data_IF_756458935596
#
_entry.id   IF_756458935596
#
_cell.length_a   1.000
_cell.length_b   1.000
_cell.length_c   1.000
_cell.angle_alpha   90.00
_cell.angle_beta   90.00
_cell.angle_gamma   90.00
#
_symmetry.space_group_name_H-M   'P 1'
#
loop_
_entity.id
_entity.type
_entity.pdbx_description
1 polymer ?
#
# COMPACT_ATOMS: atom_id res chain seq x y z
N UNK A 1 -27.16 -0.89 -11.05
CA UNK A 1 -26.76 -1.00 -12.96
C UNK A 1 -25.32 -1.90 -12.60
N UNK A 2 -25.97 -3.02 -13.48
CA UNK A 2 -24.72 -4.00 -13.59
C UNK A 2 -23.90 -3.76 -14.86
N UNK A 3 -22.51 -3.46 -14.92
CA UNK A 3 -21.53 -3.27 -15.55
C UNK A 3 -21.58 -4.04 -16.73
N UNK A 4 -22.23 -3.62 -18.25
CA UNK A 4 -22.02 -4.30 -18.88
C UNK A 4 -20.37 -3.99 -20.05
N UNK A 5 -20.01 -5.33 -19.96
CA UNK A 5 -18.21 -5.17 -21.15
C UNK A 5 -18.77 -5.30 -22.10
N UNK A 6 -19.75 -5.42 -22.71
CA UNK A 6 -20.02 -5.06 -24.29
C UNK A 6 -20.92 -3.85 -24.60
N UNK A 7 -21.01 -2.93 -23.80
CA UNK A 7 -21.61 -1.90 -24.08
C UNK A 7 -20.63 -0.27 -23.98
N UNK A 8 -20.77 -0.07 -25.63
CA UNK A 8 -19.84 1.14 -25.65
C UNK A 8 -19.40 2.26 -24.55
N UNK A 9 -20.87 2.34 -23.89
CA UNK A 9 -21.00 3.45 -23.10
C UNK A 9 -20.56 3.35 -21.62
N UNK A 10 -21.09 1.75 -21.16
CA UNK A 10 -20.12 1.72 -20.00
C UNK A 10 -18.67 0.99 -20.43
N UNK A 11 -17.47 0.63 -21.31
CA UNK A 11 -16.59 0.96 -21.66
C UNK A 11 -15.86 2.23 -21.62
N UNK A 12 -16.61 3.32 -21.87
CA UNK A 12 -16.10 4.06 -21.75
C UNK A 12 -15.92 5.07 -20.60
N UNK A 13 -17.09 4.22 -19.81
CA UNK A 13 -17.61 5.23 -18.77
C UNK A 13 -16.16 4.07 -17.82
N UNK A 14 -15.84 3.09 -18.07
CA UNK A 14 -14.87 2.64 -17.54
C UNK A 14 -13.69 3.18 -17.45
N UNK A 15 -12.87 3.30 -18.66
CA UNK A 15 -11.82 3.94 -19.50
C UNK A 15 -12.19 5.53 -18.87
N UNK A 16 -12.77 6.00 -18.57
CA UNK A 16 -12.77 7.53 -17.85
C UNK A 16 -12.80 7.54 -16.58
N UNK A 17 -13.01 6.50 -15.74
CA UNK A 17 -12.35 6.06 -14.49
C UNK A 17 -11.20 6.10 -14.13
N UNK A 18 -10.70 5.12 -14.75
CA UNK A 18 -9.38 4.34 -15.12
C UNK A 18 -8.20 5.43 -15.00
N UNK A 19 -8.84 6.28 -16.13
CA UNK A 19 -7.85 7.49 -16.73
C UNK A 19 -7.84 8.76 -16.04
N UNK A 20 -8.44 8.61 -15.06
CA UNK A 20 -9.27 10.22 -14.54
C UNK A 20 -7.74 10.55 -13.57
N UNK A 21 -6.97 9.57 -12.91
CA UNK A 21 -5.99 9.81 -12.79
C UNK A 21 -4.22 9.55 -13.32
N UNK A 22 -4.55 9.82 -14.65
CA UNK A 22 -2.97 9.61 -15.39
C UNK A 22 -2.51 9.99 -14.86
N UNK A 23 -2.57 11.97 -14.97
CA UNK A 23 -1.72 12.80 -14.76
C UNK A 23 -1.19 13.12 -13.83
N UNK A 24 0.56 12.72 -13.72
CA UNK A 24 1.39 13.07 -12.35
C UNK A 24 1.40 14.38 -11.91
N UNK A 25 0.00 15.31 -12.32
CA UNK A 25 0.49 16.45 -12.11
C UNK A 25 -0.69 16.77 -11.20
N UNK A 26 -1.99 15.78 -10.98
CA UNK A 26 -2.48 15.98 -9.27
C UNK A 26 -1.85 15.65 -8.15
N UNK A 27 -1.08 14.64 -8.46
CA UNK A 27 0.32 14.16 -7.19
C UNK A 27 1.17 15.18 -7.13
N UNK A 28 1.22 16.40 -7.96
CA UNK A 28 2.67 17.28 -7.78
C UNK A 28 3.00 17.38 -6.21
N UNK A 29 4.16 17.93 -6.05
CA UNK A 29 4.68 18.58 -4.93
C UNK A 29 5.66 19.78 -5.40
N UNK A 30 5.72 20.52 -4.51
CA UNK A 30 6.66 21.53 -4.46
C UNK A 30 7.40 21.16 -3.99
N UNK A 31 9.16 21.58 -4.88
CA UNK A 31 10.30 21.37 -4.39
C UNK A 31 10.26 22.21 -2.48
N UNK A 32 9.65 22.93 -2.30
CA UNK A 32 9.39 23.63 -1.02
C UNK A 32 8.76 22.76 -0.41
N UNK A 33 7.87 22.60 -0.43
CA UNK A 33 6.73 21.35 0.56
C UNK A 33 7.48 20.15 0.55
N UNK A 34 8.18 19.32 -0.37
CA UNK A 34 9.00 18.36 -0.15
C UNK A 34 10.12 18.59 0.90
N UNK A 35 10.91 19.87 0.87
CA UNK A 35 12.11 19.80 1.70
C UNK A 35 11.37 20.23 3.25
N UNK A 36 9.79 20.49 3.23
CA UNK A 36 9.37 20.63 4.57
C UNK A 36 8.83 19.39 4.78
N UNK A 37 8.64 18.61 4.25
CA UNK A 37 8.50 16.83 4.60
C UNK A 37 9.28 16.75 5.13
N UNK A 38 10.44 16.48 4.76
CA UNK A 38 12.02 15.83 4.57
C UNK A 38 12.54 16.36 6.04
N UNK A 39 12.27 17.57 6.65
CA UNK A 39 12.46 17.90 8.07
C UNK A 39 11.25 17.65 9.27
N UNK A 40 9.88 17.25 8.57
CA UNK A 40 9.01 16.77 9.30
C UNK A 40 8.40 15.80 9.67
N UNK A 41 9.03 14.81 8.99
CA UNK A 41 8.84 13.29 8.97
C UNK A 41 9.68 12.05 8.59
N UNK A 42 9.57 10.70 8.92
CA UNK A 42 10.75 10.29 8.73
C UNK A 42 11.00 10.02 7.47
N UNK A 43 12.22 9.95 6.75
CA UNK A 43 12.29 10.26 5.67
C UNK A 43 13.59 9.60 5.03
N UNK A 44 13.38 8.51 4.13
CA UNK A 44 14.83 7.84 3.42
C UNK A 44 14.86 8.78 1.67
N UNK A 45 16.53 8.49 1.73
CA UNK A 45 16.94 9.28 0.37
C UNK A 45 17.22 8.51 -0.43
N UNK A 46 17.22 7.83 -1.63
CA UNK A 46 18.03 7.21 -2.17
C UNK A 46 17.74 6.81 -3.90
N UNK A 47 18.58 6.64 -4.78
CA UNK A 47 18.62 6.46 -5.64
C UNK A 47 17.59 5.32 -6.24
N UNK A 48 16.74 5.51 -7.54
CA UNK A 48 16.01 4.28 -7.77
C UNK A 48 15.77 4.58 -9.44
N UNK A 49 16.50 3.89 -9.95
CA UNK A 49 16.61 3.67 -11.69
C UNK A 49 17.16 5.08 -11.96
N UNK A 50 18.18 5.33 -11.31
CA UNK A 50 19.09 6.97 -11.67
C UNK A 50 18.22 8.42 -10.91
N UNK A 51 16.87 7.98 -10.83
CA UNK A 51 16.27 9.41 -9.84
C UNK A 51 16.22 8.96 -8.41
N UNK A 52 16.43 10.52 -7.97
CA UNK A 52 16.52 10.42 -6.71
C UNK A 52 15.03 10.43 -6.03
N UNK A 53 14.29 9.05 -5.10
CA UNK A 53 13.35 9.06 -4.98
C UNK A 53 13.53 9.49 -3.17
N UNK A 54 12.42 9.46 -2.48
CA UNK A 54 12.02 10.38 -1.27
C UNK A 54 10.80 9.32 -0.17
N UNK A 55 10.96 8.20 0.59
CA UNK A 55 10.47 7.63 1.00
C UNK A 55 9.53 7.77 2.43
N UNK A 56 8.80 8.53 2.86
CA UNK A 56 8.28 8.67 4.19
C UNK A 56 7.05 7.60 4.50
N UNK A 57 7.60 7.89 6.38
CA UNK A 57 6.41 7.12 7.17
C UNK A 57 5.85 8.25 7.85
N UNK A 58 4.95 7.92 7.73
CA UNK A 58 3.84 8.80 8.76
C UNK A 58 2.63 8.12 9.09
N UNK A 59 2.38 8.44 10.53
CA UNK A 59 1.31 7.82 11.13
C UNK A 59 -0.09 8.88 11.25
N UNK A 60 -0.95 8.52 12.07
CA UNK A 60 -1.96 9.29 12.77
C UNK A 60 -1.83 10.12 13.54
N UNK A 61 -0.95 10.25 14.20
CA UNK A 61 -0.50 11.05 15.24
C UNK A 61 0.64 12.26 14.22
N UNK A 62 1.00 12.14 13.04
CA UNK A 62 1.96 12.66 12.63
C UNK A 62 1.02 14.44 12.33
N UNK A 63 1.99 15.32 12.11
CA UNK A 63 1.58 16.61 12.30
C UNK A 63 2.14 17.42 11.09
N UNK A 64 1.76 17.02 9.79
CA UNK A 64 2.50 17.68 8.46
C UNK A 64 1.28 17.42 7.67
N UNK A 65 1.99 18.51 6.34
CA UNK A 65 0.86 18.81 5.31
C UNK A 65 0.90 17.43 4.74
N UNK A 66 2.10 16.75 4.72
CA UNK A 66 2.46 15.21 4.08
C UNK A 66 1.04 14.30 3.95
N UNK A 67 0.70 14.32 5.70
CA UNK A 67 -0.17 13.27 6.04
C UNK A 67 -1.76 13.96 5.23
N UNK A 68 -1.99 15.40 5.69
CA UNK A 68 -3.54 16.01 4.49
C UNK A 68 -3.02 15.59 3.29
N UNK A 69 -2.20 15.37 2.74
CA UNK A 69 -1.95 15.24 1.11
C UNK A 69 -2.33 13.84 0.70
N UNK A 70 -1.54 13.23 1.80
CA UNK A 70 -1.52 11.41 1.76
C UNK A 70 -3.06 10.94 1.91
N UNK A 71 -4.22 11.53 3.08
CA UNK A 71 -5.24 11.14 3.12
C UNK A 71 -6.30 11.55 2.35
N UNK A 72 -6.00 12.58 1.26
CA UNK A 72 -6.70 13.40 0.55
C UNK A 72 -6.46 11.94 -0.83
N UNK A 73 -4.81 11.83 -1.03
CA UNK A 73 -4.78 11.19 -2.15
C UNK A 73 -5.93 9.50 -2.17
N UNK A 74 -5.40 9.22 -0.82
CA UNK A 74 -6.29 7.66 -0.55
C UNK A 74 -7.44 7.76 -0.54
N UNK A 75 -8.26 8.78 -0.06
CA UNK A 75 -9.64 9.12 0.50
C UNK A 75 -10.27 9.27 -1.79
N UNK A 76 -9.40 10.11 -2.54
CA UNK A 76 -9.92 10.55 -3.29
C UNK A 76 -9.81 9.62 -4.44
N UNK A 77 -8.29 8.91 -4.58
CA UNK A 77 -7.95 8.40 -5.85
C UNK A 77 -7.77 7.08 -5.31
N UNK A 78 -7.29 6.22 -4.03
CA UNK A 78 -6.82 5.01 -3.88
C UNK A 78 -7.73 3.60 -3.44
N UNK A 79 -8.80 4.67 -2.73
CA UNK A 79 -10.26 3.82 -2.28
C UNK A 79 -11.02 3.57 -3.64
N UNK A 80 -11.05 4.76 -4.26
CA UNK A 80 -11.98 4.16 -5.78
C UNK A 80 -11.35 3.50 -6.57
N UNK A 81 -10.05 3.47 -6.98
CA UNK A 81 -9.09 2.40 -7.88
C UNK A 81 -9.22 0.99 -7.34
N UNK A 82 -9.15 0.58 -6.21
CA UNK A 82 -9.35 -0.33 -5.38
C UNK A 82 -10.51 -0.78 -4.95
N UNK A 83 -11.95 -0.04 -5.09
CA UNK A 83 -13.01 -0.66 -4.93
C UNK A 83 -13.19 -0.36 -3.54
N UNK A 84 -12.68 0.24 -2.63
CA UNK A 84 -12.84 0.68 -1.15
C UNK A 84 -14.47 1.19 -1.24
N UNK A 85 -15.35 0.09 -0.18
CA UNK A 85 -16.53 1.16 0.04
C UNK A 85 -16.50 1.61 1.34
N UNK A 86 -17.63 2.96 1.72
CA UNK A 86 -17.39 4.24 2.56
C UNK A 86 -17.29 3.34 4.06
N UNK A 87 -17.53 2.36 4.27
CA UNK A 87 -17.86 1.63 5.46
C UNK A 87 -15.83 1.12 5.93
N UNK A 88 -15.33 0.99 4.86
CA UNK A 88 -13.95 -0.13 4.69
C UNK A 88 -12.81 1.05 4.10
N UNK A 89 -13.52 2.45 3.94
CA UNK A 89 -12.74 3.52 3.35
C UNK A 89 -11.46 4.38 4.35
N UNK A 90 -11.59 3.88 5.67
CA UNK A 90 -11.41 4.71 6.80
C UNK A 90 -9.74 4.54 6.26
N UNK A 91 -8.94 5.60 6.94
CA UNK A 91 -7.58 5.81 6.48
C UNK A 91 -6.66 5.61 8.09
N UNK A 92 -7.27 5.63 8.88
CA UNK A 92 -6.40 5.73 9.78
C UNK A 92 -7.67 4.79 10.82
N UNK A 93 -6.80 3.59 11.81
CA UNK A 93 -7.26 2.88 12.46
C UNK A 93 -7.52 3.91 13.97
N UNK A 94 -8.63 3.61 14.62
CA UNK A 94 -8.77 4.27 15.95
C UNK A 94 -7.86 3.77 17.15
N UNK A 95 -7.40 2.70 16.79
CA UNK A 95 -6.25 2.57 18.05
C UNK A 95 -4.79 2.79 17.40
N UNK A 96 -4.45 3.84 16.62
CA UNK A 96 -2.99 4.30 16.17
C UNK A 96 -2.00 3.41 15.07
N UNK A 97 -2.68 2.33 14.77
CA UNK A 97 -1.61 0.86 14.70
C UNK A 97 -1.07 1.16 13.17
N UNK A 98 -1.69 1.59 12.53
CA UNK A 98 -0.99 1.83 11.19
C UNK A 98 -0.67 2.99 10.93
N UNK A 99 0.28 2.95 9.61
CA UNK A 99 2.13 3.81 9.58
C UNK A 99 1.14 3.48 8.26
N UNK A 100 1.46 4.73 6.99
CA UNK A 100 1.52 5.05 5.71
C UNK A 100 2.86 5.34 4.88
N UNK A 101 3.36 4.61 4.49
CA UNK A 101 4.91 4.81 3.23
C UNK A 101 4.72 5.79 2.36
N UNK A 102 4.76 6.49 1.83
CA UNK A 102 4.87 7.46 0.46
C UNK A 102 6.18 7.35 -0.04
N UNK A 103 5.69 6.85 -1.77
CA UNK A 103 7.21 7.52 -2.52
C UNK A 103 7.16 8.21 -3.40
N UNK A 104 7.96 9.49 -3.11
CA UNK A 104 7.74 10.51 -3.64
C UNK A 104 8.92 10.58 -4.97
N UNK A 105 9.45 10.89 -6.12
CA UNK A 105 9.53 10.68 -7.01
C UNK A 105 9.89 11.82 -7.81
N UNK A 106 11.39 12.31 -8.54
CA UNK A 106 11.12 13.13 -9.83
C UNK A 106 10.84 12.89 -10.95
N UNK A 107 9.89 13.35 -11.87
CA UNK A 107 9.69 13.65 -13.21
C UNK A 107 11.01 14.69 -13.56
N UNK A 108 10.70 15.26 -14.87
CA UNK A 108 11.56 15.91 -15.54
C UNK A 108 11.03 17.61 -15.18
N UNK A 109 9.67 17.86 -14.76
CA UNK A 109 9.55 19.23 -14.48
C UNK A 109 9.10 19.61 -13.14
N UNK A 110 9.17 18.01 -11.74
CA UNK A 110 8.85 18.56 -10.65
C UNK A 110 8.21 17.14 -10.00
N UNK A 111 8.89 16.85 -8.29
CA UNK A 111 8.02 16.10 -7.96
C UNK A 111 6.69 15.34 -7.94
N UNK A 112 6.39 14.26 -7.26
CA UNK A 112 5.37 14.00 -7.48
C UNK A 112 5.13 12.68 -6.77
N UNK A 113 3.90 12.27 -5.80
CA UNK A 113 3.82 11.13 -5.12
C UNK A 113 3.16 9.95 -5.94
N UNK A 114 4.66 9.16 -6.26
CA UNK A 114 4.33 7.90 -7.52
C UNK A 114 3.80 6.49 -6.81
N UNK A 115 4.27 6.03 -5.22
CA UNK A 115 3.06 5.20 -4.23
C UNK A 115 2.71 5.56 -2.92
N UNK A 116 2.16 4.94 -2.64
CA UNK A 116 1.52 5.00 -1.06
C UNK A 116 1.12 3.07 -1.07
N UNK A 117 2.12 2.99 0.30
CA UNK A 117 1.07 1.67 1.00
C UNK A 117 0.96 1.79 2.39
N UNK A 118 -0.65 1.41 2.86
CA UNK A 118 -0.79 1.13 4.18
C UNK A 118 -0.45 -0.16 4.99
N UNK A 119 0.09 0.13 5.97
CA UNK A 119 0.79 -1.00 6.69
C UNK A 119 0.62 -0.71 8.41
N UNK A 120 -0.02 -1.98 8.67
CA UNK A 120 -0.53 -2.27 10.20
C UNK A 120 -0.33 -3.33 10.78
N UNK A 121 -0.43 -3.50 11.86
CA UNK A 121 0.75 -4.47 12.75
C UNK A 121 -0.92 -5.22 13.10
N UNK A 122 -0.74 -7.01 12.83
CA UNK A 122 -2.03 -7.66 12.63
C UNK A 122 -1.88 -8.99 13.76
N UNK A 123 -2.97 -9.23 14.29
CA UNK A 123 -2.95 -10.59 15.17
C UNK A 123 -2.54 -11.72 14.46
N UNK A 124 -2.09 -12.67 14.54
CA UNK A 124 -2.12 -14.23 14.25
C UNK A 124 -3.54 -14.93 13.85
N UNK A 125 -4.46 -14.41 14.76
CA UNK A 125 -6.07 -14.82 14.55
C UNK A 125 -6.67 -14.64 13.46
N UNK A 126 -6.03 -13.19 12.76
CA UNK A 126 -6.61 -12.87 11.28
C UNK A 126 -6.20 -13.52 10.24
N UNK A 127 -4.78 -14.39 10.41
CA UNK A 127 -4.38 -14.88 9.35
C UNK A 127 -5.01 -16.02 8.71
N UNK A 128 -5.02 -16.19 7.02
CA UNK A 128 -5.63 -17.10 6.49
C UNK A 128 -4.66 -17.08 5.69
N UNK A 129 -4.12 -18.83 4.29
CA UNK A 129 -3.56 -18.41 3.62
C UNK A 129 -4.73 -18.40 2.07
N UNK A 130 -4.48 -17.55 1.45
CA UNK A 130 -4.50 -17.41 0.03
C UNK A 130 -5.68 -18.84 -0.77
N UNK A 131 -4.89 -20.02 -1.02
CA UNK A 131 -4.42 -20.89 -1.72
C UNK A 131 -4.76 -22.33 0.06
N UNK A 132 -5.98 -23.01 -0.05
CA UNK A 132 -6.14 -24.06 0.59
C UNK A 132 -5.71 -25.23 0.25
N UNK A 133 -5.56 -25.26 -1.41
CA UNK A 133 -5.46 -26.22 -1.85
C UNK A 133 -4.72 -27.37 -2.31
N UNK A 134 -3.65 -26.64 -0.96
CA UNK A 134 -1.98 -27.56 -1.08
C UNK A 134 -2.75 -28.82 -0.55
N UNK A 135 -3.22 -29.39 -0.62
CA UNK A 135 -3.39 -30.97 0.15
C UNK A 135 -1.99 -31.69 0.46
N UNK A 136 -1.04 -30.89 1.41
CA UNK A 136 -0.05 -32.17 1.63
C UNK A 136 1.07 -30.67 2.90
N UNK A 137 -0.03 -30.41 3.57
CA UNK A 137 0.84 -29.37 4.50
C UNK A 137 -0.38 -28.52 5.69
N UNK A 138 -0.76 -29.55 6.79
CA UNK A 138 -0.74 -28.88 7.93
C UNK A 138 0.28 -27.85 7.47
N UNK A 139 0.24 -26.40 6.89
CA UNK A 139 1.19 -25.23 6.64
C UNK A 139 0.75 -24.35 8.01
N UNK A 140 1.54 -24.77 9.55
CA UNK A 140 1.34 -24.05 10.08
C UNK A 140 1.98 -22.72 10.03
N UNK A 141 1.20 -21.58 10.03
CA UNK A 141 1.38 -20.15 9.89
C UNK A 141 2.46 -19.69 10.93
N UNK A 142 3.78 -19.62 10.87
CA UNK A 142 4.95 -19.31 11.23
C UNK A 142 4.78 -18.64 12.77
N UNK A 143 5.34 -19.59 13.55
CA UNK A 143 5.11 -19.00 15.05
C UNK A 143 5.96 -18.41 15.74
N UNK A 144 6.93 -17.99 15.30
CA UNK A 144 8.05 -17.38 16.16
C UNK A 144 7.45 -16.06 16.73
N UNK A 145 7.82 -15.44 17.81
CA UNK A 145 7.32 -14.50 18.82
C UNK A 145 7.61 -12.59 17.60
N UNK A 146 7.33 -13.06 16.74
CA UNK A 146 7.56 -11.84 15.63
C UNK A 146 6.19 -11.53 15.57
N UNK A 147 6.64 -10.47 14.96
CA UNK A 147 5.07 -9.67 14.75
C UNK A 147 4.73 -9.57 12.98
N UNK A 148 3.52 -9.80 12.77
CA UNK A 148 3.09 -9.60 11.53
C UNK A 148 2.51 -8.27 11.26
N UNK A 149 3.22 -8.03 9.73
CA UNK A 149 2.86 -6.95 8.90
C UNK A 149 1.90 -6.93 8.04
N UNK A 150 0.69 -6.45 8.06
CA UNK A 150 -1.07 -6.60 7.03
C UNK A 150 -0.45 -5.56 6.28
N UNK A 151 -0.43 -5.90 5.09
CA UNK A 151 -0.24 -4.44 4.02
C UNK A 151 -2.11 -4.32 3.62
N UNK A 152 -2.34 -3.44 3.89
CA UNK A 152 -3.95 -2.96 3.64
C UNK A 152 -4.32 -2.32 2.39
N UNK A 153 -3.49 -1.31 1.94
CA UNK A 153 -3.24 -0.82 0.58
C UNK A 153 -2.13 -0.94 -0.11
N UNK A 154 -1.55 -1.02 -1.05
CA UNK A 154 -0.57 -0.90 -1.76
C UNK A 154 -1.61 -0.19 -3.12
N UNK A 155 -0.33 0.91 -3.92
CA UNK A 155 -0.85 1.60 -5.19
C UNK A 155 0.35 2.46 -5.66
N UNK A 156 0.44 2.05 -6.82
CA UNK A 156 1.60 3.01 -7.50
C UNK A 156 0.90 3.35 -8.54
N UNK A 157 1.22 5.01 -8.64
CA UNK A 157 0.38 5.68 -9.83
C UNK A 157 0.91 4.92 -11.30
N UNK A 158 0.21 4.27 -12.47
CA UNK A 158 -0.09 3.51 -13.28
C UNK A 158 1.45 4.16 -14.83
N UNK A 159 1.90 5.10 -14.34
CA UNK A 159 3.35 5.47 -15.05
C UNK A 159 4.47 4.96 -14.57
N UNK A 160 4.39 4.15 -13.65
CA UNK A 160 4.95 3.66 -12.31
C UNK A 160 5.22 2.50 -12.04
N UNK A 161 4.18 1.53 -12.58
CA UNK A 161 4.20 0.35 -12.22
C UNK A 161 4.85 -0.92 -13.23
N UNK A 162 5.02 -1.85 -12.21
CA UNK A 162 6.06 -3.25 -13.00
C UNK A 162 7.29 -2.79 -12.85
N UNK A 163 7.85 -1.48 -11.99
CA UNK A 163 9.01 -1.24 -11.89
C UNK A 163 9.60 -1.89 -10.60
N UNK A 164 9.21 -2.57 -9.82
CA UNK A 164 9.67 -2.82 -8.49
C UNK A 164 8.98 -1.71 -7.07
N UNK A 165 9.03 -0.42 -7.69
CA UNK A 165 8.67 0.50 -6.66
C UNK A 165 7.52 -0.11 -5.39
N UNK A 166 6.52 -0.88 -5.76
CA UNK A 166 5.63 -1.56 -4.51
C UNK A 166 6.33 -2.42 -3.90
N UNK A 167 7.44 -3.15 -4.59
CA UNK A 167 8.29 -3.96 -3.64
C UNK A 167 9.45 -3.01 -2.66
N UNK A 168 10.20 -1.99 -3.22
CA UNK A 168 10.84 -1.30 -2.53
C UNK A 168 10.12 -0.63 -1.75
N UNK A 169 9.28 -0.28 -1.33
CA UNK A 169 8.33 0.30 -0.58
C UNK A 169 7.96 -0.32 0.62
N UNK A 170 7.03 -1.52 0.46
CA UNK A 170 7.01 -2.98 1.21
C UNK A 170 8.45 -3.24 1.87
N UNK A 171 9.60 -3.10 1.49
CA UNK A 171 11.08 -3.57 2.18
C UNK A 171 11.39 -2.68 2.78
N UNK A 172 11.35 -1.03 2.53
CA UNK A 172 11.52 -0.42 3.68
C UNK A 172 10.04 -0.43 4.95
N UNK A 173 8.91 -0.44 4.53
CA UNK A 173 7.84 -0.48 5.46
C UNK A 173 8.46 -1.84 6.48
N UNK A 174 9.04 -3.10 6.06
CA UNK A 174 9.19 -4.23 6.83
C UNK A 174 10.57 -3.97 8.00
N UNK A 175 11.44 -3.16 7.36
CA UNK A 175 12.90 -2.61 8.07
C UNK A 175 12.81 -1.87 8.89
N UNK A 176 11.63 -0.84 9.08
CA UNK A 176 11.12 0.25 10.32
C UNK A 176 9.71 0.06 10.29
N UNK A 177 8.96 -1.13 10.30
CA UNK A 177 7.90 -1.58 11.35
C UNK A 177 8.01 -1.76 12.35
N UNK A 178 9.25 -2.59 13.33
CA UNK A 178 9.20 -3.13 14.15
C UNK A 178 10.57 -2.32 14.81
N UNK A 179 10.98 -1.65 15.65
CA UNK A 179 12.10 -1.08 16.78
C UNK A 179 13.45 -2.57 16.55
N UNK A 180 13.12 -3.84 16.55
CA UNK A 180 14.70 -4.90 17.07
C UNK A 180 14.91 -5.57 15.46
N UNK A 181 14.01 -5.41 14.62
CA UNK A 181 14.71 -6.43 13.48
C UNK A 181 13.30 -6.02 12.34
N UNK A 182 13.82 -6.27 10.91
CA UNK A 182 12.88 -6.00 9.73
C UNK A 182 12.14 -7.36 9.54
N UNK A 183 10.82 -6.88 9.27
CA UNK A 183 9.50 -8.59 9.70
C UNK A 183 9.86 -8.97 8.37
N UNK A 184 9.86 -10.46 8.24
CA UNK A 184 10.44 -11.61 7.77
C UNK A 184 9.27 -11.47 6.52
N UNK A 185 9.65 -11.98 5.17
CA UNK A 185 8.49 -11.56 3.96
C UNK A 185 7.45 -12.69 4.06
N UNK A 186 7.88 -13.80 4.52
CA UNK A 186 6.89 -14.90 4.92
C UNK A 186 5.59 -14.61 6.56
N UNK A 187 6.12 -13.22 7.27
CA UNK A 187 5.22 -12.56 7.63
C UNK A 187 4.41 -11.55 7.19
N UNK A 188 4.34 -11.36 6.09
CA UNK A 188 3.68 -10.43 5.70
C UNK A 188 1.92 -10.70 5.54
N UNK A 189 1.18 -10.23 5.57
CA UNK A 189 -0.13 -10.70 4.66
C UNK A 189 -0.96 -9.63 4.24
N UNK A 190 -1.56 -9.71 3.43
CA UNK A 190 -2.39 -8.53 2.43
C UNK A 190 -3.87 -8.75 3.16
N UNK A 191 -4.80 -7.50 2.87
CA UNK A 191 -5.80 -6.81 3.21
C UNK A 191 -6.47 -7.07 1.40
N UNK A 192 -7.37 -7.84 1.22
CA UNK A 192 -8.44 -7.49 -0.10
C UNK A 192 -7.62 -7.28 -1.80
N UNK A 193 -6.99 -8.34 -2.17
CA UNK A 193 -6.06 -8.66 -3.50
C UNK A 193 -6.79 -8.38 -4.42
N UNK A 194 -6.49 -7.77 -5.31
CA UNK A 194 -7.42 -7.68 -7.18
C UNK A 194 -6.46 -8.52 -8.02
N UNK A 195 -6.60 -8.77 -8.54
CA UNK A 195 -5.82 -9.97 -9.50
C UNK A 195 -4.26 -9.41 -9.36
N UNK A 196 -4.18 -8.02 -10.16
CA UNK A 196 -2.97 -7.65 -10.05
C UNK A 196 -1.66 -7.40 -8.72
N UNK A 197 -2.87 -7.58 -7.14
CA UNK A 197 -2.28 -7.42 -6.02
C UNK A 197 -1.52 -8.95 -5.97
N UNK A 198 -2.69 -9.86 -6.30
CA UNK A 198 -2.20 -11.17 -5.99
C UNK A 198 -1.24 -11.74 -6.71
N UNK A 199 -1.12 -11.65 -8.53
CA UNK A 199 -0.09 -11.54 -8.73
C UNK A 199 1.43 -10.98 -8.04
N UNK A 200 1.52 -9.49 -7.41
CA UNK A 200 2.51 -9.23 -7.17
C UNK A 200 2.46 -9.57 -5.75
N UNK A 201 1.82 -10.09 -4.51
CA UNK A 201 2.18 -10.93 -3.75
C UNK A 201 2.40 -12.74 -3.66
N UNK A 202 2.08 -13.20 -4.69
CA UNK A 202 2.70 -14.25 -5.17
C UNK A 202 4.33 -14.22 -5.71
N UNK A 203 4.82 -13.41 -6.44
CA UNK A 203 6.20 -12.83 -6.54
C UNK A 203 6.92 -11.99 -5.62
N UNK A 204 6.46 -11.30 -4.61
CA UNK A 204 6.69 -10.47 -3.49
C UNK A 204 7.26 -11.41 -2.61
N UNK A 205 6.33 -12.37 -2.03
CA UNK A 205 6.70 -13.40 -0.88
C UNK A 205 7.68 -14.87 -1.45
N UNK A 206 8.21 -15.16 -0.32
CA UNK A 206 9.26 -16.43 -0.52
C UNK A 206 8.66 -17.38 -0.83
N UNK A 207 8.46 -18.43 -1.92
CA UNK A 207 7.56 -19.17 -2.25
C UNK A 207 6.09 -19.37 -2.81
N UNK A 208 5.52 -18.33 -2.66
CA UNK A 208 4.36 -17.91 -2.78
C UNK A 208 3.29 -18.33 -2.32
N UNK A 209 3.74 -18.34 -0.78
CA UNK A 209 2.54 -18.96 0.15
C UNK A 209 2.00 -17.91 0.48
N UNK A 210 0.55 -16.68 0.29
CA UNK A 210 0.43 -15.47 0.56
C UNK A 210 -1.02 -15.51 1.48
N UNK A 211 -0.11 -14.83 2.29
CA UNK A 211 -1.20 -14.84 3.33
C UNK A 211 -2.06 -13.69 3.31
N UNK A 212 -3.43 -13.78 3.47
CA UNK A 212 -4.43 -12.96 4.32
C UNK A 212 -4.67 -12.59 5.33
N UNK A 213 -5.69 -11.63 5.38
CA UNK A 213 -6.00 -11.22 7.10
C UNK A 213 -7.22 -10.60 6.84
N UNK A 214 -8.44 -10.65 7.79
CA UNK A 214 -9.67 -9.49 7.72
C UNK A 214 -9.44 -8.46 8.38
N UNK A 215 -9.96 -7.32 7.55
CA UNK A 215 -9.99 -6.15 7.87
C UNK A 215 -10.53 -6.04 9.57
N UNK A 216 -11.85 -6.90 9.82
CA UNK A 216 -12.74 -6.74 11.09
C UNK A 216 -11.40 -6.84 12.49
N UNK A 217 -12.02 -5.62 13.08
CA UNK A 217 -11.06 -6.29 14.19
C UNK A 217 -12.37 -6.67 15.42
N UNK A 218 -13.37 -6.78 15.33
CA UNK A 218 -14.58 -7.51 16.24
C UNK A 218 -14.24 -9.20 16.42
N UNK A 219 -13.42 -9.65 15.63
CA UNK A 219 -13.10 -11.36 16.18
C UNK A 219 -12.26 -11.35 17.21
N UNK A 220 -11.82 -10.46 17.96
CA UNK A 220 -10.80 -10.57 19.07
C UNK A 220 -12.05 -10.14 20.10
N UNK A 221 -12.29 -11.27 20.64
CA UNK A 221 -13.46 -11.88 21.71
C UNK A 221 -12.41 -12.23 22.31
#
# INVERSE_FOLDING_TARGET
MVYDCDSLFDQKQHQEFHNRFLSTKWFRVQSSQLNVWKRAAFCIVEQFEGNYSHIFCITQTSKCTLKTRVDKIILECINKELGYTPDLAQVWTSDGRRQAWVYVTASDKYYFIGAVALVEKISRKQLQYAEENSAANNDIIPTSNNVYMGVNRIWVHQTLRRRGIAALLLDHARSYFVSSDSVPREMIAFSSLTDSGLAFARNYISGGKVLLYNLNPETCH
#
